data_IF_987612769927
#
_entry.id   IF_987612769927
#
_cell.length_a   1.000
_cell.length_b   1.000
_cell.length_c   1.000
_cell.angle_alpha   90.00
_cell.angle_beta   90.00
_cell.angle_gamma   90.00
#
_symmetry.space_group_name_H-M   'P 1'
#
loop_
_entity.id
_entity.type
_entity.pdbx_description
1 polymer ?
#
# COMPACT_ATOMS: atom_id res chain seq x y z
N UNK A 1 -6.48 -30.01 -5.32
CA UNK A 1 -7.58 -29.32 -5.91
C UNK A 1 -7.25 -28.06 -6.45
N UNK A 2 -6.95 -28.44 -8.18
CA UNK A 2 -6.41 -26.94 -8.65
C UNK A 2 -7.98 -26.30 -8.91
N UNK A 3 -8.18 -25.06 -8.55
CA UNK A 3 -9.01 -24.33 -8.29
C UNK A 3 -7.92 -22.83 -8.75
N UNK A 4 -7.71 -22.92 -9.89
CA UNK A 4 -7.04 -22.26 -11.16
C UNK A 4 -8.21 -21.41 -11.52
N UNK A 5 -8.91 -20.34 -11.30
CA UNK A 5 -9.84 -19.55 -11.14
C UNK A 5 -8.67 -18.56 -12.67
N UNK A 6 -8.97 -18.94 -13.68
CA UNK A 6 -7.98 -17.94 -14.94
C UNK A 6 -8.47 -16.58 -14.31
N UNK A 7 -7.28 -15.95 -14.45
CA UNK A 7 -7.43 -14.33 -13.30
C UNK A 7 -7.71 -13.62 -14.80
N UNK A 8 -8.87 -13.05 -14.82
CA UNK A 8 -9.50 -12.47 -16.14
C UNK A 8 -8.56 -11.14 -16.45
N UNK A 9 -8.57 -10.68 -17.43
CA UNK A 9 -7.88 -9.26 -17.34
C UNK A 9 -8.74 -7.99 -16.25
N UNK A 10 -10.33 -8.38 -16.17
CA UNK A 10 -10.64 -7.50 -15.28
C UNK A 10 -9.88 -7.88 -13.80
N UNK A 11 -9.82 -9.01 -13.44
CA UNK A 11 -9.24 -9.33 -12.09
C UNK A 11 -8.06 -8.73 -11.81
N UNK A 12 -7.53 -8.77 -12.73
CA UNK A 12 -6.26 -8.24 -12.98
C UNK A 12 -6.05 -6.60 -12.55
N UNK A 13 -6.96 -5.88 -13.71
CA UNK A 13 -6.71 -4.63 -13.10
C UNK A 13 -7.30 -4.44 -11.55
N UNK A 14 -8.64 -5.25 -11.47
CA UNK A 14 -8.98 -4.56 -10.00
C UNK A 14 -8.25 -5.24 -9.01
N UNK A 15 -7.53 -5.99 -9.36
CA UNK A 15 -6.25 -6.47 -8.51
C UNK A 15 -5.12 -5.35 -7.76
N UNK A 16 -4.88 -4.84 -8.72
CA UNK A 16 -3.78 -3.26 -9.02
C UNK A 16 -4.48 -2.22 -7.85
N UNK A 17 -5.78 -2.02 -8.24
CA UNK A 17 -6.55 -0.68 -7.26
C UNK A 17 -6.09 -0.85 -5.93
N UNK A 18 -6.45 -2.03 -4.95
CA UNK A 18 -6.25 -1.80 -3.73
C UNK A 18 -4.57 -0.88 -3.23
N UNK A 19 -3.11 -1.45 -3.72
CA UNK A 19 -2.49 -0.76 -3.61
C UNK A 19 -1.86 1.10 -3.57
N UNK A 20 -3.37 1.00 -4.29
CA UNK A 20 -3.25 2.88 -4.07
C UNK A 20 -3.33 3.14 -2.92
N UNK A 21 -3.88 2.34 -2.04
CA UNK A 21 -4.05 3.04 -0.98
C UNK A 21 -2.79 2.79 0.34
N UNK A 22 -1.61 2.29 0.12
CA UNK A 22 -0.93 1.96 0.71
C UNK A 22 0.58 3.24 0.07
N UNK A 23 0.00 3.04 -1.16
CA UNK A 23 1.09 4.51 -2.02
C UNK A 23 0.40 5.56 -1.58
N UNK A 24 -0.08 5.97 -1.37
CA UNK A 24 -1.08 7.10 -0.50
C UNK A 24 -0.81 7.44 0.66
N UNK A 25 -0.54 6.63 2.04
CA UNK A 25 -0.22 6.75 2.63
C UNK A 25 1.50 6.99 2.71
N UNK A 26 2.03 6.28 2.43
CA UNK A 26 3.18 6.49 2.08
C UNK A 26 3.87 7.65 1.65
N UNK A 27 2.99 8.42 1.23
CA UNK A 27 3.68 10.06 1.12
C UNK A 27 3.54 11.04 2.33
N UNK A 28 3.23 10.29 3.33
CA UNK A 28 3.52 11.03 4.30
C UNK A 28 5.33 11.26 5.00
N UNK A 29 5.62 10.07 4.46
CA UNK A 29 7.51 9.68 4.58
C UNK A 29 8.06 10.19 3.18
N UNK A 30 7.46 10.69 2.14
CA UNK A 30 8.04 11.12 0.94
C UNK A 30 8.42 12.37 0.79
N UNK A 31 8.38 13.50 2.09
CA UNK A 31 9.23 14.72 1.83
C UNK A 31 10.84 14.64 1.72
N UNK A 32 11.51 14.26 2.40
CA UNK A 32 13.16 14.25 2.15
C UNK A 32 13.51 13.81 1.05
N UNK A 33 12.82 12.45 0.42
CA UNK A 33 12.89 12.04 -1.13
C UNK A 33 12.61 13.51 -2.06
N UNK A 34 11.35 13.73 -2.06
CA UNK A 34 11.16 14.96 -2.90
C UNK A 34 12.01 16.40 -3.05
N UNK A 35 12.24 16.70 -1.82
CA UNK A 35 13.33 17.59 -1.12
C UNK A 35 14.86 17.82 -2.36
N UNK A 36 15.24 15.84 -2.05
CA UNK A 36 16.26 15.35 -2.99
C UNK A 36 16.81 15.71 -4.57
N UNK A 37 15.26 15.07 -4.82
CA UNK A 37 14.82 14.91 -5.94
C UNK A 37 13.59 15.83 -6.54
N UNK A 38 13.57 17.10 -6.80
CA UNK A 38 12.18 17.76 -6.87
C UNK A 38 12.04 17.37 -8.79
N UNK A 39 12.34 16.86 -9.20
CA UNK A 39 11.95 16.98 -10.63
C UNK A 39 11.55 15.73 -10.64
N UNK A 40 11.34 15.02 -9.59
CA UNK A 40 10.22 13.92 -9.61
C UNK A 40 9.07 13.86 -9.23
N UNK A 41 8.73 15.47 -8.77
CA UNK A 41 7.09 16.04 -8.26
C UNK A 41 5.96 15.78 -9.75
N UNK A 42 6.49 15.86 -10.19
CA UNK A 42 5.37 15.81 -11.31
C UNK A 42 4.56 14.37 -11.63
N UNK A 43 5.89 13.55 -11.44
CA UNK A 43 4.87 12.06 -11.20
C UNK A 43 4.06 11.68 -10.13
N UNK A 44 3.91 12.98 -8.86
CA UNK A 44 2.59 12.67 -8.65
C UNK A 44 1.86 13.62 -8.88
N UNK A 45 1.54 14.01 -9.65
CA UNK A 45 0.09 14.63 -10.78
C UNK A 45 -0.78 14.15 -11.01
N UNK A 46 -0.88 12.37 -11.66
CA UNK A 46 -2.16 11.75 -11.52
C UNK A 46 -1.96 11.44 -10.32
N UNK A 47 -1.79 11.53 -9.48
CA UNK A 47 -2.75 11.29 -8.29
C UNK A 47 -3.18 12.62 -7.16
N UNK A 48 -3.07 13.57 -7.62
CA UNK A 48 -3.71 14.65 -6.96
C UNK A 48 -5.46 14.36 -6.72
N UNK A 49 -5.77 14.09 -7.79
CA UNK A 49 -7.53 13.87 -7.49
C UNK A 49 -7.55 13.17 -6.43
N UNK A 50 -7.16 11.73 -6.27
CA UNK A 50 -6.78 10.89 -4.97
C UNK A 50 -6.86 11.65 -4.14
N UNK A 51 -5.49 12.44 -4.13
CA UNK A 51 -5.16 13.09 -2.80
C UNK A 51 -5.95 14.16 -2.07
N UNK A 52 -6.80 14.82 -2.73
CA UNK A 52 -7.61 15.65 -2.95
C UNK A 52 -8.71 15.25 -1.78
N UNK A 53 -9.23 13.79 -2.13
CA UNK A 53 -10.11 12.77 -1.53
C UNK A 53 -9.56 13.03 -0.54
N UNK A 54 -8.27 12.28 -0.28
CA UNK A 54 -7.79 11.29 0.65
C UNK A 54 -7.21 12.63 1.72
N UNK A 55 -7.26 13.42 1.72
CA UNK A 55 -7.26 14.52 2.56
C UNK A 55 -7.78 15.54 3.05
N UNK A 56 -9.37 15.73 2.01
CA UNK A 56 -10.57 16.38 2.66
C UNK A 56 -11.41 15.29 3.65
N UNK A 57 -11.15 14.37 3.71
CA UNK A 57 -12.09 13.60 4.30
C UNK A 57 -11.43 13.14 5.69
N UNK A 58 -11.52 12.84 6.63
CA UNK A 58 -11.32 12.60 8.06
C UNK A 58 -11.45 11.01 8.03
N UNK A 59 -10.56 10.53 8.49
CA UNK A 59 -10.76 8.81 8.51
C UNK A 59 -10.52 8.34 7.04
N UNK A 60 -10.58 8.96 6.21
CA UNK A 60 -10.87 8.23 4.88
C UNK A 60 -10.33 6.99 4.63
N UNK A 61 -9.00 6.94 4.78
CA UNK A 61 -7.77 5.78 5.13
C UNK A 61 -8.35 4.64 5.65
N UNK A 62 -9.05 4.62 6.91
CA UNK A 62 -9.72 3.78 7.80
C UNK A 62 -11.03 3.28 7.19
N UNK A 63 -11.52 4.46 6.69
CA UNK A 63 -13.17 4.03 6.42
C UNK A 63 -12.41 2.82 4.65
N UNK A 64 -11.42 3.44 4.00
CA UNK A 64 -11.34 2.50 2.53
C UNK A 64 -10.80 0.99 3.29
N UNK A 65 -9.69 1.17 4.17
CA UNK A 65 -9.34 -0.09 5.00
C UNK A 65 -10.44 -0.83 5.36
N UNK A 66 -11.89 -0.56 5.94
CA UNK A 66 -13.30 -1.33 6.69
C UNK A 66 -13.99 -1.53 4.87
N UNK A 67 -14.00 -0.92 4.25
CA UNK A 67 -14.64 -1.04 3.00
C UNK A 67 -14.14 -2.70 1.92
N UNK A 68 -13.10 -1.95 1.76
CA UNK A 68 -12.12 -3.08 1.43
C UNK A 68 -12.05 -4.30 1.74
N UNK A 69 -11.73 -4.40 3.76
CA UNK A 69 -11.96 -5.34 3.74
C UNK A 69 -13.21 -6.39 4.11
N UNK A 70 -14.16 -5.55 4.41
CA UNK A 70 -15.78 -6.18 4.29
C UNK A 70 -16.03 -6.66 3.54
N UNK A 71 -16.04 -5.76 2.46
CA UNK A 71 -16.84 -5.99 1.20
C UNK A 71 -16.16 -6.70 -0.34
N UNK A 72 -14.75 -6.67 -0.11
CA UNK A 72 -13.53 -7.43 -0.93
C UNK A 72 -13.00 -8.42 -0.52
N UNK A 73 -12.14 -8.31 0.79
CA UNK A 73 -11.43 -9.49 1.34
C UNK A 73 -12.29 -10.51 2.08
N UNK A 74 -13.67 -10.47 2.42
CA UNK A 74 -14.18 -10.97 3.21
C UNK A 74 -15.65 -11.46 2.17
N UNK A 75 -15.53 -11.16 1.45
CA UNK A 75 -16.66 -11.69 0.00
C UNK A 75 -15.96 -12.87 -1.11
N UNK A 76 -16.68 -14.37 -0.64
CA UNK A 76 -16.39 -15.42 -1.21
C UNK A 76 -16.64 -15.20 -2.62
N UNK A 77 -17.51 -14.11 -3.30
CA UNK A 77 -17.93 -14.16 -4.73
C UNK A 77 -16.94 -13.20 -5.57
N UNK A 78 -16.36 -12.86 -4.75
CA UNK A 78 -14.91 -12.10 -5.23
C UNK A 78 -13.68 -13.40 -5.55
N UNK A 79 -12.88 -13.08 -6.91
CA UNK A 79 -11.94 -13.87 -7.37
C UNK A 79 -10.64 -13.97 -5.97
N UNK A 80 -10.23 -15.10 -5.86
CA UNK A 80 -8.73 -15.26 -4.94
C UNK A 80 -7.94 -14.31 -5.03
N UNK A 81 -7.49 -14.30 -6.53
CA UNK A 81 -6.72 -13.08 -6.94
C UNK A 81 -7.00 -11.82 -6.55
N UNK A 82 -8.20 -11.12 -6.58
CA UNK A 82 -8.04 -9.68 -6.12
C UNK A 82 -8.46 -10.17 -4.62
N UNK A 83 -8.58 -10.77 -3.63
CA UNK A 83 -9.12 -10.93 -2.04
C UNK A 83 -7.59 -11.30 -1.77
N UNK A 84 -6.73 -12.01 -2.11
CA UNK A 84 -5.37 -11.91 -1.88
C UNK A 84 -4.28 -10.51 -2.24
N UNK A 85 -4.85 -10.20 -3.18
CA UNK A 85 -3.86 -8.80 -3.52
C UNK A 85 -4.50 -7.32 -2.66
N UNK A 86 -5.92 -7.47 -2.48
CA UNK A 86 -6.74 -6.29 -1.34
C UNK A 86 -6.33 -6.64 0.05
N UNK A 87 -5.69 -8.13 0.52
CA UNK A 87 -5.08 -8.22 1.70
C UNK A 87 -3.75 -7.89 1.73
N UNK A 88 -3.23 -7.86 0.93
CA UNK A 88 -1.55 -7.41 0.59
C UNK A 88 -1.55 -6.41 1.00
N UNK A 89 -2.64 -5.07 0.30
CA UNK A 89 -2.07 -3.69 0.19
C UNK A 89 -2.78 -3.34 1.93
N UNK A 90 -3.97 -3.91 2.34
CA UNK A 90 -4.35 -3.85 3.23
C UNK A 90 -3.19 -4.31 4.70
N UNK A 91 -2.77 -4.77 4.46
CA UNK A 91 -1.20 -5.25 5.52
C UNK A 91 -0.21 -4.40 5.32
N UNK A 92 0.17 -3.94 4.45
CA UNK A 92 1.36 -3.03 3.90
C UNK A 92 0.75 -1.99 4.52
N UNK A 93 -0.70 -1.15 4.05
CA UNK A 93 -1.13 0.34 4.95
C UNK A 93 -0.90 -0.02 6.40
N UNK A 94 -1.14 -1.03 7.35
CA UNK A 94 -1.14 -1.60 8.81
C UNK A 94 0.29 -1.38 8.73
N UNK A 95 0.78 -1.79 8.45
CA UNK A 95 2.72 -1.72 8.69
C UNK A 95 2.81 0.00 8.34
N UNK A 96 2.46 0.50 7.41
CA UNK A 96 2.66 2.41 7.54
C UNK A 96 1.98 3.07 8.27
N UNK A 97 0.93 2.61 8.87
CA UNK A 97 0.48 2.78 10.16
C UNK A 97 0.88 3.05 11.37
N UNK A 98 1.60 1.63 11.58
CA UNK A 98 2.35 1.55 12.96
C UNK A 98 3.86 2.01 12.63
N UNK A 99 4.13 2.04 11.25
CA UNK A 99 5.52 3.16 11.03
C UNK A 99 5.50 4.48 11.82
N UNK A 100 4.33 5.11 11.09
CA UNK A 100 3.81 6.33 11.50
C UNK A 100 3.26 6.75 13.06
N UNK A 101 2.88 5.84 13.58
CA UNK A 101 3.04 5.82 15.00
C UNK A 101 4.15 5.52 16.14
N UNK A 102 5.31 4.92 15.60
CA UNK A 102 6.07 4.45 16.15
C UNK A 102 7.66 5.85 15.75
N UNK A 103 7.66 6.46 14.63
CA UNK A 103 8.00 7.77 13.95
C UNK A 103 7.46 8.86 14.66
N UNK A 104 6.35 9.55 14.90
CA UNK A 104 5.87 10.29 15.24
C UNK A 104 6.29 10.11 16.96
N UNK A 105 5.45 8.74 17.78
CA UNK A 105 5.53 8.68 18.80
C UNK A 105 6.73 8.96 20.14
N UNK A 106 8.00 7.76 19.11
CA UNK A 106 9.34 7.61 19.81
C UNK A 106 10.43 8.07 19.12
N UNK A 107 10.69 8.14 17.26
CA UNK A 107 11.73 8.21 16.83
C UNK A 107 11.98 10.09 16.97
N UNK A 108 10.99 10.69 16.71
CA UNK A 108 10.96 11.90 16.17
C UNK A 108 11.80 12.45 17.99
N UNK A 109 11.21 11.72 18.87
CA UNK A 109 11.33 12.44 20.01
C UNK A 109 12.62 12.14 20.62
N UNK A 110 13.28 10.97 19.95
CA UNK A 110 14.30 10.62 20.53
C UNK A 110 15.71 10.98 19.85
N UNK A 111 15.54 10.85 18.41
CA UNK A 111 16.29 11.40 17.77
C UNK A 111 16.26 12.80 16.92
N UNK A 112 15.31 13.56 17.48
CA UNK A 112 14.85 14.60 17.04
C UNK A 112 14.68 14.68 15.68
N UNK A 113 15.62 16.04 14.82
CA UNK A 113 15.41 15.88 13.43
C UNK A 113 16.83 15.21 12.79
N UNK A 114 17.01 15.80 11.59
CA UNK A 114 17.82 15.32 10.71
C UNK A 114 18.53 14.46 9.96
N UNK A 115 19.56 13.69 9.54
CA UNK A 115 19.88 13.04 8.20
C UNK A 115 19.21 11.72 8.78
N UNK A 116 19.50 11.23 10.21
CA UNK A 116 18.54 10.20 10.67
C UNK A 116 17.14 9.43 10.86
N UNK A 117 16.70 10.65 10.70
CA UNK A 117 15.64 10.57 10.80
C UNK A 117 14.74 10.57 9.30
N UNK A 118 15.48 11.58 8.30
CA UNK A 118 15.39 11.46 6.91
C UNK A 118 15.47 10.40 6.28
N UNK A 119 16.66 9.48 6.75
CA UNK A 119 17.40 8.33 6.29
C UNK A 119 15.59 7.34 6.61
N UNK A 120 15.36 7.12 7.58
CA UNK A 120 14.13 6.20 7.88
C UNK A 120 12.87 6.60 7.34
N UNK A 121 12.73 8.01 6.65
CA UNK A 121 11.64 8.42 5.94
C UNK A 121 11.82 7.89 4.44
N UNK A 122 12.57 8.03 4.49
CA UNK A 122 13.12 7.85 2.40
C UNK A 122 13.43 5.95 2.32
N UNK A 123 13.72 5.35 3.91
CA UNK A 123 13.36 3.61 3.82
C UNK A 123 11.76 3.31 3.79
N UNK A 124 11.32 4.14 4.83
CA UNK A 124 9.98 3.69 4.69
C UNK A 124 9.23 3.65 3.16
N UNK A 125 9.31 5.32 2.20
CA UNK A 125 8.95 5.72 1.58
C UNK A 125 9.46 4.62 -0.14
N UNK A 126 10.63 4.37 0.01
CA UNK A 126 11.05 3.92 -1.01
C UNK A 126 11.19 2.66 -1.06
N UNK A 127 10.57 2.03 0.43
CA UNK A 127 10.66 0.24 0.17
C UNK A 127 9.42 0.05 -0.20
N UNK A 128 8.31 0.99 0.48
CA UNK A 128 6.51 0.74 -0.05
C UNK A 128 6.45 0.73 -1.80
N UNK A 129 7.25 1.87 -2.25
CA UNK A 129 6.88 1.98 -3.69
C UNK A 129 7.40 0.80 -4.03
N UNK A 130 8.75 0.38 -4.03
CA UNK A 130 9.39 -1.04 -4.45
C UNK A 130 8.16 -1.75 -4.42
N UNK A 131 7.56 -1.97 -2.86
CA UNK A 131 6.53 -3.06 -2.74
C UNK A 131 5.27 -2.51 -3.80
N UNK A 132 4.84 -1.69 -3.93
CA UNK A 132 3.56 -1.40 -4.49
C UNK A 132 3.99 -1.78 -5.70
N UNK A 133 5.21 -1.66 -6.66
CA UNK A 133 5.52 -1.21 -7.98
C UNK A 133 5.70 -2.84 -8.65
N UNK A 134 6.41 -3.35 -7.32
CA UNK A 134 6.20 -4.79 -7.72
C UNK A 134 4.66 -5.93 -7.67
N UNK A 135 4.37 -5.38 -6.71
CA UNK A 135 2.86 -5.85 -6.61
C UNK A 135 2.03 -5.58 -7.42
N UNK A 136 1.93 -4.11 -8.17
CA UNK A 136 1.04 -3.72 -9.34
C UNK A 136 1.44 -4.71 -10.27
N UNK A 137 2.75 -5.14 -10.68
CA UNK A 137 3.36 -4.66 -12.26
C UNK A 137 2.70 -6.96 -11.84
N UNK A 138 3.36 -7.97 -10.86
CA UNK A 138 2.52 -9.11 -10.87
C UNK A 138 1.26 -9.25 -10.91
N UNK A 139 0.67 -8.42 -10.68
CA UNK A 139 -1.29 -8.33 -10.39
C UNK A 139 -1.32 -7.70 -11.64
N UNK A 140 -0.78 -7.19 -12.93
CA UNK A 140 -1.16 -6.78 -14.10
C UNK A 140 -0.63 -7.75 -14.89
N UNK A 141 0.26 -8.56 -14.44
CA UNK A 141 1.07 -10.14 -15.25
C UNK A 141 0.28 -11.01 -15.12
N UNK A 142 -0.89 -11.18 -13.77
CA UNK A 142 -2.00 -11.99 -13.50
C UNK A 142 -1.47 -13.18 -12.68
N UNK A 143 0.17 -12.35 -11.89
CA UNK A 143 0.71 -13.25 -10.88
C UNK A 143 0.52 -12.39 -9.73
N UNK A 144 0.90 -13.46 -8.74
CA UNK A 144 0.72 -13.45 -6.96
C UNK A 144 2.06 -12.72 -6.72
N UNK A 145 1.39 -11.75 -5.89
CA UNK A 145 3.07 -10.69 -6.05
C UNK A 145 3.42 -11.40 -4.34
N UNK A 146 4.09 -11.84 -4.85
CA UNK A 146 5.16 -12.97 -3.29
C UNK A 146 6.07 -12.33 -2.50
N UNK A 147 5.85 -11.42 -1.93
CA UNK A 147 6.32 -10.47 -0.55
C UNK A 147 6.79 -11.56 0.26
N UNK A 148 7.93 -11.74 0.35
CA UNK A 148 8.33 -12.63 2.29
C UNK A 148 7.83 -11.87 3.38
N UNK A 149 7.29 -13.29 4.21
CA UNK A 149 6.93 -12.57 5.03
C UNK A 149 5.27 -11.93 5.15
N UNK A 150 5.02 -11.37 3.90
CA UNK A 150 3.45 -10.49 4.41
C UNK A 150 2.89 -11.33 3.35
N UNK A 151 3.26 -12.44 2.48
CA UNK A 151 2.11 -13.15 1.50
C UNK A 151 1.75 -14.51 2.78
N UNK A 152 2.82 -14.70 3.01
CA UNK A 152 2.11 -15.53 4.37
C UNK A 152 1.35 -15.67 5.31
N UNK A 153 1.42 -13.97 5.76
CA UNK A 153 0.20 -13.76 6.58
C UNK A 153 -1.10 -13.77 5.93
N UNK A 154 -0.92 -13.02 4.66
CA UNK A 154 -2.03 -12.81 3.44
C UNK A 154 -2.71 -14.30 3.23
N UNK A 155 -2.27 -15.53 3.11
CA UNK A 155 -2.30 -16.57 2.94
C UNK A 155 -2.92 -17.40 4.26
N UNK A 156 -2.40 -16.68 5.69
CA UNK A 156 -3.46 -17.17 6.29
C UNK A 156 -4.69 -16.24 6.90
N UNK A 157 -5.00 -15.28 6.23
CA UNK A 157 -6.13 -14.53 5.93
C UNK A 157 -7.39 -14.65 5.21
N UNK A 158 -6.40 -14.99 4.34
CA UNK A 158 -7.59 -15.23 3.00
C UNK A 158 -7.43 -16.93 3.05
N UNK A 159 -8.61 -17.67 3.81
CA UNK A 159 -8.76 -18.92 3.30
C UNK A 159 -9.89 -19.42 2.79
#
# INVERSE_FOLDING_TARGET
>A
MTWRSTTTPADRVFACLPYLLPLLDSLEFSQPFFNQFPALLPLLLPLQPLLAIYRGVPFVGLIIFFALFLLVVRNERISHFIRFNTMQAILLDIVLILCSIIVRLVLQQVLGGGLFLETIFNVIFLGTLVAVIYSVIQSALGRYAEIPTLSEAVYMQVR
#
